data_IF_109639654314
#
_entry.id   IF_109639654314
#
_cell.length_a   1.000
_cell.length_b   1.000
_cell.length_c   1.000
_cell.angle_alpha   90.00
_cell.angle_beta   90.00
_cell.angle_gamma   90.00
#
_symmetry.space_group_name_H-M   'P 1'
#
loop_
_entity.id
_entity.type
_entity.pdbx_description
1 polymer ?
#
# COMPACT_ATOMS: atom_id res chain seq x y z
N UNK A 1 3.37 -12.41 -3.10
CA UNK A 1 2.04 -13.36 -2.82
C UNK A 1 1.72 -13.05 -3.96
N UNK A 2 1.15 -13.90 -4.76
CA UNK A 2 0.03 -14.30 -5.50
C UNK A 2 -1.57 -14.89 -5.10
N UNK A 3 -2.40 -14.07 -5.73
CA UNK A 3 -3.87 -14.33 -4.87
C UNK A 3 -4.85 -15.13 -5.22
N UNK A 4 -5.37 -15.58 -4.79
CA UNK A 4 -6.42 -16.41 -5.39
C UNK A 4 -6.81 -16.42 -6.46
N UNK A 5 -7.30 -14.86 -7.33
CA UNK A 5 -7.59 -15.12 -8.71
C UNK A 5 -6.27 -15.46 -9.67
N UNK A 6 -5.05 -14.62 -8.69
CA UNK A 6 -3.74 -14.73 -9.57
C UNK A 6 -4.08 -16.48 -9.94
N UNK A 7 -3.72 -17.32 -9.15
CA UNK A 7 -3.64 -18.51 -9.19
C UNK A 7 -4.77 -19.31 -10.20
N UNK A 8 -6.07 -18.85 -10.27
CA UNK A 8 -7.19 -18.92 -11.10
C UNK A 8 -6.93 -18.28 -12.76
N UNK A 9 -5.99 -17.24 -12.96
CA UNK A 9 -5.59 -17.35 -14.05
C UNK A 9 -4.70 -17.93 -14.67
N UNK A 10 -3.45 -18.52 -13.56
CA UNK A 10 -2.54 -19.06 -14.30
C UNK A 10 -2.84 -20.67 -14.01
N UNK A 11 -3.86 -21.50 -13.39
CA UNK A 11 -4.29 -22.22 -14.27
C UNK A 11 -5.15 -22.24 -15.43
N UNK A 12 -6.27 -21.12 -15.94
CA UNK A 12 -6.87 -20.48 -16.90
C UNK A 12 -5.97 -20.63 -18.25
N UNK A 13 -4.78 -20.05 -18.04
CA UNK A 13 -3.83 -19.76 -19.12
C UNK A 13 -3.19 -21.36 -19.74
N UNK A 14 -2.74 -21.97 -18.35
CA UNK A 14 -1.98 -23.71 -18.93
C UNK A 14 -3.13 -24.59 -19.67
N UNK A 15 -4.16 -24.56 -19.01
CA UNK A 15 -5.23 -25.06 -19.86
C UNK A 15 -5.30 -24.93 -21.07
N UNK A 16 -5.84 -23.34 -21.59
CA UNK A 16 -5.75 -23.00 -22.60
C UNK A 16 -4.59 -22.86 -23.86
N UNK A 17 -3.23 -23.38 -23.24
CA UNK A 17 -2.08 -23.38 -23.90
C UNK A 17 -1.90 -25.02 -24.56
N UNK A 18 -2.30 -25.84 -23.42
CA UNK A 18 -2.87 -27.33 -23.22
C UNK A 18 -3.96 -27.61 -24.41
N UNK A 19 -4.78 -26.72 -24.28
CA UNK A 19 -6.02 -27.36 -25.20
C UNK A 19 -5.20 -26.43 -26.71
N UNK A 20 -4.92 -25.24 -26.82
CA UNK A 20 -4.12 -24.98 -27.75
C UNK A 20 -3.76 -25.96 -28.96
N UNK A 21 -2.54 -26.64 -28.10
CA UNK A 21 -1.52 -27.28 -28.31
C UNK A 21 -2.25 -28.69 -28.80
N UNK A 22 -2.97 -29.43 -28.69
CA UNK A 22 -3.52 -30.65 -28.92
C UNK A 22 -4.82 -30.21 -30.03
N UNK A 23 -5.31 -29.21 -29.84
CA UNK A 23 -6.49 -29.03 -31.13
C UNK A 23 -5.67 -27.66 -32.73
N UNK A 24 -4.91 -27.59 -32.55
CA UNK A 24 -4.05 -26.98 -33.51
C UNK A 24 -4.51 -24.99 -33.81
N UNK A 25 -5.75 -25.11 -33.01
CA UNK A 25 -6.72 -23.70 -33.45
C UNK A 25 -5.82 -22.72 -33.15
N UNK A 26 -5.63 -21.81 -34.24
CA UNK A 26 -4.61 -20.45 -34.06
C UNK A 26 -5.34 -19.51 -33.38
N UNK A 27 -6.53 -19.71 -32.83
CA UNK A 27 -6.94 -18.60 -32.16
C UNK A 27 -6.97 -18.37 -30.59
N UNK A 28 -6.95 -20.05 -30.19
CA UNK A 28 -6.58 -20.52 -28.94
C UNK A 28 -4.95 -19.75 -28.62
N UNK A 29 -4.15 -19.84 -29.51
CA UNK A 29 -2.64 -19.59 -28.85
C UNK A 29 -2.88 -18.00 -28.98
N UNK A 30 -3.78 -17.22 -29.79
CA UNK A 30 -3.88 -16.05 -29.46
C UNK A 30 -4.06 -15.13 -28.18
N UNK A 31 -5.24 -16.37 -27.49
CA UNK A 31 -6.02 -15.98 -26.88
C UNK A 31 -5.20 -16.36 -25.12
N UNK A 32 -4.53 -17.32 -25.47
CA UNK A 32 -3.21 -18.16 -24.29
C UNK A 32 -2.12 -16.50 -24.24
N UNK A 33 -1.51 -16.42 -25.64
CA UNK A 33 -0.71 -15.11 -25.23
C UNK A 33 -0.83 -14.05 -24.58
N UNK A 34 -2.33 -13.37 -24.79
CA UNK A 34 -2.67 -12.61 -24.21
C UNK A 34 -3.09 -13.01 -22.72
N UNK A 35 -3.23 -13.96 -22.36
CA UNK A 35 -3.49 -14.53 -20.40
C UNK A 35 -2.25 -13.95 -20.16
N UNK A 36 -0.89 -14.45 -20.81
CA UNK A 36 0.26 -14.64 -20.19
C UNK A 36 0.70 -13.44 -20.25
N UNK A 37 0.43 -12.42 -21.46
CA UNK A 37 0.50 -10.91 -21.62
C UNK A 37 -0.47 -10.20 -20.02
N UNK A 38 -1.30 -10.58 -19.64
CA UNK A 38 -2.09 -10.34 -18.70
C UNK A 38 -1.29 -10.63 -17.37
N UNK A 39 -0.55 -12.03 -17.10
CA UNK A 39 0.24 -12.18 -15.86
C UNK A 39 1.55 -11.80 -15.74
N UNK A 40 2.27 -11.33 -16.89
CA UNK A 40 3.14 -10.61 -17.42
C UNK A 40 3.19 -9.13 -16.64
N UNK A 41 2.38 -8.30 -17.21
CA UNK A 41 2.29 -6.86 -17.08
C UNK A 41 1.85 -7.10 -15.13
N UNK A 42 1.29 -7.84 -14.91
CA UNK A 42 0.53 -7.72 -13.58
C UNK A 42 1.20 -8.59 -12.59
N UNK A 43 2.45 -9.13 -12.83
CA UNK A 43 3.89 -9.47 -12.23
C UNK A 43 4.45 -8.45 -11.77
N UNK A 44 5.34 -7.82 -13.11
CA UNK A 44 6.32 -6.65 -12.60
C UNK A 44 5.85 -4.88 -12.76
N UNK A 45 4.17 -4.94 -12.44
CA UNK A 45 3.22 -3.70 -12.58
C UNK A 45 3.86 -3.26 -10.46
N UNK A 46 3.49 -4.63 -9.95
CA UNK A 46 3.22 -4.22 -8.33
C UNK A 46 5.52 -3.95 -8.06
N UNK A 47 5.95 -4.87 -8.84
CA UNK A 47 7.54 -4.84 -8.55
C UNK A 47 7.85 -2.82 -8.92
N UNK A 48 7.73 -2.78 -9.93
CA UNK A 48 7.89 -1.30 -10.45
C UNK A 48 7.67 -0.70 -9.44
N UNK A 49 6.17 -0.51 -9.00
CA UNK A 49 5.62 0.63 -8.19
C UNK A 49 5.73 0.50 -6.76
N UNK A 50 6.66 -0.14 -6.32
CA UNK A 50 7.47 -0.24 -5.14
C UNK A 50 8.58 0.31 -4.80
N UNK A 51 9.39 0.02 -5.71
CA UNK A 51 10.87 0.38 -5.72
C UNK A 51 11.52 1.17 -6.29
N UNK A 52 12.19 2.16 -5.88
CA UNK A 52 12.03 2.60 -4.28
C UNK A 52 11.49 4.10 -4.41
N UNK A 53 10.27 3.47 -2.50
CA UNK A 53 9.63 4.85 -2.24
C UNK A 53 10.38 4.96 -1.01
N UNK A 54 9.97 6.37 -0.62
CA UNK A 54 10.74 7.08 0.43
C UNK A 54 9.52 7.38 1.74
N UNK A 55 9.14 7.18 2.63
CA UNK A 55 7.95 7.35 3.25
C UNK A 55 8.80 8.44 4.71
N UNK A 56 8.48 9.41 5.36
CA UNK A 56 8.40 10.24 6.63
C UNK A 56 7.39 10.36 6.88
N UNK A 57 7.29 10.56 8.37
CA UNK A 57 6.35 10.54 9.42
C UNK A 57 6.76 11.89 10.72
N UNK A 58 5.38 12.44 10.93
CA UNK A 58 6.01 13.82 11.13
C UNK A 58 4.79 13.46 12.56
N UNK A 59 5.05 13.62 13.72
CA UNK A 59 3.85 14.10 14.63
C UNK A 59 3.64 15.48 14.95
N UNK A 60 2.54 15.97 14.84
CA UNK A 60 2.07 17.56 15.41
C UNK A 60 1.34 17.17 16.09
N UNK A 61 2.03 17.55 17.48
CA UNK A 61 1.09 17.72 18.94
C UNK A 61 0.86 18.92 18.79
N UNK A 62 -0.38 19.53 19.13
CA UNK A 62 -1.51 20.57 19.29
C UNK A 62 -0.50 20.98 20.52
N UNK A 63 0.54 21.78 20.43
CA UNK A 63 1.47 22.01 21.84
C UNK A 63 3.30 23.08 21.90
N UNK A 64 3.13 22.95 20.83
CA UNK A 64 4.30 23.17 20.01
C UNK A 64 4.95 24.60 20.37
N UNK A 65 3.86 25.32 21.19
CA UNK A 65 4.09 27.07 21.95
C UNK A 65 3.84 27.11 23.28
N UNK A 66 4.86 26.59 23.74
CA UNK A 66 5.21 26.50 25.10
C UNK A 66 3.97 26.14 25.90
N UNK A 67 3.40 25.00 26.47
CA UNK A 67 2.87 24.53 27.57
C UNK A 67 1.92 23.47 27.49
N UNK A 68 2.45 22.25 28.55
CA UNK A 68 2.13 20.97 29.21
C UNK A 68 2.26 20.11 28.36
N UNK A 69 2.33 18.44 28.87
CA UNK A 69 2.50 17.59 28.72
C UNK A 69 2.04 16.66 28.14
N UNK A 70 2.47 16.22 26.81
CA UNK A 70 1.47 14.96 26.25
C UNK A 70 0.11 14.99 25.68
N UNK A 71 -0.48 14.47 24.65
CA UNK A 71 -1.75 14.20 24.45
C UNK A 71 -2.56 14.04 25.41
N UNK A 72 -3.67 14.60 26.19
CA UNK A 72 -4.84 14.02 27.15
C UNK A 72 -5.78 13.14 26.75
N UNK A 73 -6.38 12.57 27.34
CA UNK A 73 -7.56 11.55 26.83
C UNK A 73 -8.59 12.59 26.21
N UNK A 74 -8.88 11.92 24.96
CA UNK A 74 -10.10 13.27 23.82
C UNK A 74 -9.19 14.20 23.02
N UNK A 75 -7.92 14.06 23.58
CA UNK A 75 -7.47 15.11 23.01
C UNK A 75 -6.80 14.81 21.23
N UNK A 76 -6.99 15.41 20.83
CA UNK A 76 -6.83 15.35 18.82
C UNK A 76 -5.07 15.72 18.83
N UNK A 77 -5.17 14.13 18.07
CA UNK A 77 -3.30 14.14 17.57
C UNK A 77 -3.39 14.19 16.03
N UNK A 78 -2.94 15.21 15.46
CA UNK A 78 -2.38 15.10 14.52
C UNK A 78 -1.01 14.26 13.48
N UNK A 79 -1.21 13.50 13.08
CA UNK A 79 -0.52 12.81 12.13
C UNK A 79 -0.28 12.75 11.03
N UNK A 80 1.17 13.43 10.77
CA UNK A 80 1.55 13.71 9.22
C UNK A 80 2.16 12.59 8.56
N UNK A 81 1.65 12.11 7.49
CA UNK A 81 2.93 11.46 6.88
C UNK A 81 3.03 11.96 5.54
N UNK A 82 4.09 12.06 4.93
CA UNK A 82 4.68 12.46 3.61
C UNK A 82 5.47 11.35 3.34
N UNK A 83 4.98 11.30 1.76
CA UNK A 83 5.20 9.81 0.88
C UNK A 83 6.19 10.97 -0.09
N UNK A 84 7.40 10.27 -0.38
CA UNK A 84 7.79 10.90 -1.14
C UNK A 84 8.49 9.67 -2.59
N UNK A 85 8.36 10.11 -3.58
CA UNK A 85 8.82 9.19 -5.45
C UNK A 85 10.27 10.13 -5.64
N UNK A 86 11.35 9.21 -5.45
CA UNK A 86 12.41 9.47 -5.74
C UNK A 86 13.14 9.44 -6.89
N UNK A 87 11.97 8.59 -7.52
CA UNK A 87 11.89 8.24 -8.88
C UNK A 87 11.38 9.43 -9.97
N UNK A 88 11.67 9.44 -11.65
CA UNK A 88 10.61 9.57 -12.15
C UNK A 88 9.75 9.33 -12.75
N UNK A 89 9.35 7.73 -12.32
CA UNK A 89 8.09 6.98 -12.84
C UNK A 89 7.29 7.48 -11.79
N UNK A 90 5.69 7.81 -12.13
CA UNK A 90 4.85 7.91 -11.46
C UNK A 90 4.21 6.60 -11.02
N UNK A 91 3.49 6.63 -9.68
CA UNK A 91 3.08 5.99 -8.73
C UNK A 91 1.67 5.64 -8.94
N UNK A 92 0.75 4.35 -9.16
CA UNK A 92 -0.50 4.61 -9.22
C UNK A 92 -1.03 3.50 -7.80
N UNK A 93 -2.18 3.95 -7.81
CA UNK A 93 -2.92 2.82 -6.33
C UNK A 93 -2.08 2.32 -5.52
N UNK A 94 -1.57 3.09 -4.67
CA UNK A 94 -0.97 2.77 -3.43
C UNK A 94 -1.18 2.67 -2.13
N UNK A 95 -1.28 1.73 -1.68
CA UNK A 95 -2.24 1.88 -0.37
C UNK A 95 -1.30 1.74 0.82
N UNK A 96 -1.05 2.88 2.02
CA UNK A 96 -0.74 3.02 2.62
C UNK A 96 -1.60 2.50 4.61
N UNK A 97 -0.76 1.55 5.55
CA UNK A 97 -1.43 1.47 6.58
C UNK A 97 -0.81 1.25 7.76
N UNK A 98 -0.99 1.65 8.94
CA UNK A 98 -0.29 2.28 9.93
C UNK A 98 -1.39 1.01 11.21
N UNK A 99 -1.07 0.51 12.23
CA UNK A 99 -1.32 0.24 13.44
C UNK A 99 -0.85 1.76 14.48
N UNK A 100 -2.52 2.21 14.97
CA UNK A 100 -2.72 3.29 15.78
C UNK A 100 -3.26 2.95 17.11
N UNK A 101 -2.63 2.67 18.02
CA UNK A 101 -2.96 2.13 19.48
C UNK A 101 -3.51 3.40 20.31
N UNK A 102 -3.50 4.28 19.56
CA UNK A 102 -3.71 5.27 20.07
C UNK A 102 -5.36 5.68 20.24
N UNK A 103 -5.83 5.28 19.03
CA UNK A 103 -7.26 5.11 18.36
C UNK A 103 -8.08 4.28 19.24
N UNK A 104 -9.66 4.27 19.02
CA UNK A 104 -10.50 3.33 19.21
C UNK A 104 -10.43 1.87 18.90
N UNK A 105 -10.32 0.54 19.74
CA UNK A 105 -10.06 -0.90 18.76
C UNK A 105 -10.88 -1.28 17.46
N UNK A 106 -11.52 -0.24 17.31
CA UNK A 106 -12.54 -0.82 16.06
C UNK A 106 -11.90 0.33 14.99
N UNK A 107 -10.56 1.24 15.25
CA UNK A 107 -10.16 2.16 13.97
C UNK A 107 -8.76 2.12 14.49
N UNK A 108 -8.71 1.28 14.95
CA UNK A 108 -6.91 1.00 15.30
C UNK A 108 -5.94 0.93 14.09
N UNK A 109 -6.88 0.29 13.16
CA UNK A 109 -5.82 0.28 11.75
C UNK A 109 -6.17 1.00 10.93
N UNK A 110 -5.33 2.10 10.51
CA UNK A 110 -5.53 3.26 9.82
C UNK A 110 -4.93 3.20 8.23
N UNK A 111 -5.59 3.37 7.61
CA UNK A 111 -5.56 3.17 6.01
C UNK A 111 -5.69 4.17 4.92
N UNK A 112 -4.86 5.13 4.07
CA UNK A 112 -4.87 5.34 3.31
C UNK A 112 -4.65 4.87 2.11
N UNK A 113 -5.55 5.87 1.03
CA UNK A 113 -5.21 5.45 -0.28
C UNK A 113 -4.62 6.63 -0.93
N UNK A 114 -3.60 6.63 -2.13
CA UNK A 114 -3.04 7.06 -3.18
C UNK A 114 -3.13 7.04 -4.05
N UNK A 115 -3.91 7.56 -4.83
CA UNK A 115 -4.66 7.06 -6.44
C UNK A 115 -3.26 7.85 -6.84
N UNK A 116 -2.49 8.46 -7.25
CA UNK A 116 -1.66 8.48 -8.18
C UNK A 116 -0.46 9.70 -7.07
N UNK A 117 1.41 9.49 -7.32
CA UNK A 117 2.12 9.76 -6.91
C UNK A 117 3.28 9.98 -8.09
N UNK A 118 3.11 11.59 -8.89
CA UNK A 118 3.71 12.29 -9.73
C UNK A 118 5.45 11.78 -9.53
N UNK A 119 6.22 11.50 -10.39
CA UNK A 119 8.01 11.17 -10.80
C UNK A 119 8.04 12.43 -9.84
N UNK A 120 9.64 11.99 -9.14
CA UNK A 120 9.85 13.22 -8.18
C UNK A 120 9.27 13.84 -7.12
N UNK A 121 7.40 13.56 -7.11
CA UNK A 121 6.31 14.26 -6.67
C UNK A 121 6.54 13.86 -4.84
N UNK A 122 6.09 14.70 -3.96
CA UNK A 122 5.40 14.33 -2.87
C UNK A 122 4.20 14.62 -2.25
N UNK A 123 3.50 13.73 -1.31
CA UNK A 123 2.26 13.94 -1.24
C UNK A 123 1.98 13.53 0.07
N UNK A 124 1.73 15.07 1.23
CA UNK A 124 1.92 15.15 2.60
C UNK A 124 0.01 14.34 2.74
N UNK A 125 -0.21 12.92 4.05
CA UNK A 125 -1.30 12.99 4.43
C UNK A 125 -1.56 13.12 5.81
N UNK A 126 -2.44 14.21 6.22
CA UNK A 126 -3.18 14.90 7.92
C UNK A 126 -3.80 13.39 8.48
N UNK A 127 -4.15 13.05 9.17
CA UNK A 127 -4.87 12.39 10.31
C UNK A 127 -5.11 12.84 11.45
N UNK A 128 -6.36 13.06 11.88
CA UNK A 128 -5.96 13.72 13.14
C UNK A 128 -6.78 12.32 13.89
N UNK A 129 -6.41 11.61 14.59
CA UNK A 129 -6.70 10.85 15.90
C UNK A 129 -7.17 11.39 17.28
N UNK A 130 -8.31 10.84 18.14
CA UNK A 130 -8.32 10.99 19.36
C UNK A 130 -7.99 10.37 20.06
N UNK A 131 -7.26 10.68 20.84
CA UNK A 131 -6.64 9.73 22.22
C UNK A 131 -7.49 8.76 23.15
N UNK A 132 -7.90 7.99 22.83
CA UNK A 132 -9.03 7.05 23.29
C UNK A 132 -8.63 6.20 24.97
N UNK A 133 -6.91 6.72 24.66
CA UNK A 133 -6.49 5.96 26.35
C UNK A 133 -5.09 6.74 26.61
N UNK A 134 -5.34 6.66 28.05
CA UNK A 134 -4.00 7.05 28.64
C UNK A 134 -2.68 6.33 28.40
N UNK A 135 -1.10 6.90 27.89
CA UNK A 135 0.22 6.33 28.11
C UNK A 135 0.96 6.27 27.20
N UNK A 136 2.08 5.87 27.11
CA UNK A 136 2.83 6.11 25.84
C UNK A 136 2.40 4.92 25.15
N UNK A 137 2.33 5.18 24.08
CA UNK A 137 1.90 4.26 22.90
C UNK A 137 2.44 4.29 21.57
N UNK A 138 3.18 3.27 21.30
CA UNK A 138 3.87 3.33 20.20
C UNK A 138 3.23 2.86 19.17
N UNK A 139 3.40 4.28 17.75
CA UNK A 139 3.33 3.51 16.77
C UNK A 139 3.31 2.52 15.88
N UNK A 140 2.48 1.78 15.32
CA UNK A 140 2.60 0.85 14.86
C UNK A 140 3.81 1.02 13.18
N UNK A 141 4.50 0.03 12.97
CA UNK A 141 5.78 0.35 11.79
C UNK A 141 4.48 0.69 10.69
N UNK A 142 4.66 1.84 9.79
CA UNK A 142 3.80 2.09 8.51
C UNK A 142 4.69 1.28 7.05
N UNK A 143 3.27 0.59 6.90
CA UNK A 143 3.27 -0.34 5.73
C UNK A 143 2.81 0.02 4.73
N UNK A 144 3.17 -0.45 3.40
CA UNK A 144 2.60 0.17 1.97
C UNK A 144 2.29 -0.89 1.15
N UNK A 145 1.40 -1.30 0.82
CA UNK A 145 0.41 -2.42 -0.34
C UNK A 145 0.57 -1.53 -1.52
N UNK A 146 1.53 -2.37 -2.75
CA UNK A 146 0.73 -1.87 -4.00
C UNK A 146 0.19 -3.21 -4.06
N UNK A 147 -1.15 -2.92 -5.46
CA UNK A 147 -1.51 -4.64 -5.73
C UNK A 147 -1.34 -4.03 -7.27
N UNK A 148 -1.06 -5.16 -8.18
CA UNK A 148 -1.00 -5.16 -9.28
C UNK A 148 -2.85 -4.62 -10.23
N UNK A 149 -2.61 -4.25 -11.34
CA UNK A 149 -4.16 -4.24 -12.05
C UNK A 149 -4.67 -5.99 -11.61
N UNK A 150 -6.00 -5.87 -11.49
CA UNK A 150 -7.08 -7.02 -11.50
C UNK A 150 -6.56 -7.32 -10.44
N UNK A 151 -5.55 -6.87 -8.94
CA UNK A 151 -5.65 -7.55 -7.68
C UNK A 151 -4.78 -9.38 -7.92
N UNK A 152 -4.24 -9.44 -9.29
CA UNK A 152 -3.46 -11.27 -9.45
C UNK A 152 -2.24 -10.73 -8.35
N UNK A 153 -1.74 -9.89 -8.26
CA UNK A 153 -0.26 -9.97 -7.29
C UNK A 153 -0.67 -8.64 -6.38
N UNK A 154 0.18 -8.89 -5.23
CA UNK A 154 -0.11 -7.57 -4.14
C UNK A 154 1.68 -8.39 -3.53
N UNK A 155 2.52 -6.92 -3.51
CA UNK A 155 3.45 -6.57 -2.64
C UNK A 155 3.40 -5.41 -1.39
N UNK A 156 3.84 -5.97 -0.38
CA UNK A 156 3.97 -5.48 0.61
C UNK A 156 5.44 -4.97 0.84
N UNK A 157 5.28 -3.95 1.64
CA UNK A 157 7.05 -3.33 1.97
C UNK A 157 6.51 -2.57 3.60
N UNK A 158 7.57 -2.68 4.42
CA UNK A 158 7.82 -1.63 5.56
C UNK A 158 8.80 -0.24 5.01
N UNK A 159 7.75 0.93 4.83
CA UNK A 159 8.28 1.93 4.95
C UNK A 159 8.99 2.53 6.29
N UNK A 160 8.67 2.81 7.37
CA UNK A 160 9.19 3.06 8.38
C UNK A 160 9.23 2.27 9.70
N UNK A 161 10.04 2.82 10.21
CA UNK A 161 10.41 1.78 11.63
C UNK A 161 9.08 2.34 12.66
N UNK A 162 8.47 1.84 13.68
CA UNK A 162 7.91 2.02 14.66
C UNK A 162 8.60 3.63 15.61
N UNK A 163 7.87 4.24 15.56
CA UNK A 163 7.77 5.42 16.62
C UNK A 163 6.92 5.84 17.55
N UNK A 164 7.55 6.20 19.03
CA UNK A 164 7.01 6.34 20.13
C UNK A 164 6.02 7.53 19.70
N UNK A 165 4.77 7.65 20.93
CA UNK A 165 4.12 8.71 21.05
C UNK A 165 3.81 8.84 22.30
#
# INVERSE_FOLDING_TARGET
MITGKGAGFLAAAIALFVLGNLTQVGWLYLTDAVLWGIILVSAVVPWLNIFPLRAERSIESPGETGGAPGPTEGGLVAIGITLRNPTFWPRYVVSLYYDCPLEAPSRRMQRFFVSELAGFGQVAMLSNVAAYQRGSHQLGPLMMEASAPFGLFRRRIRLASPETV
#
